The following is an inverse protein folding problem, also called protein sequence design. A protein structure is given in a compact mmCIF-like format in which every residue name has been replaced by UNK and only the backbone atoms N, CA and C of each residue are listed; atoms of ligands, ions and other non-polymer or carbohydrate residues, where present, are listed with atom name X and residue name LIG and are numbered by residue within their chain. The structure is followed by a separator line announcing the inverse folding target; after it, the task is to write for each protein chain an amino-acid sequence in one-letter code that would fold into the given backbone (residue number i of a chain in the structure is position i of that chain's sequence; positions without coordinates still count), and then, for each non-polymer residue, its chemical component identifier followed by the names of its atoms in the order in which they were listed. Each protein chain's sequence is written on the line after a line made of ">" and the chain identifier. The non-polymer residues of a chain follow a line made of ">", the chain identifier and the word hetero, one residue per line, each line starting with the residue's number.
data_IF_529214216941
#
_entry.id   IF_529214216941
#
_cell.length_a   1.000
_cell.length_b   1.000
_cell.length_c   1.000
_cell.angle_alpha   90.00
_cell.angle_beta   90.00
_cell.angle_gamma   90.00
#
_symmetry.space_group_name_H-M   'P 1'
#
loop_
_entity.id
_entity.type
_entity.pdbx_description
1 polymer ?
#
# COMPACT_ATOMS: atom_id res chain seq x y z
N UNK A 1 17.17 39.84 49.83
CA UNK A 1 18.85 40.12 49.62
C UNK A 1 19.11 39.41 48.84
N UNK A 2 19.28 38.54 47.63
CA UNK A 2 20.31 37.18 47.24
C UNK A 2 21.06 38.29 46.16
N UNK A 3 22.45 37.81 46.46
CA UNK A 3 23.50 37.94 45.77
C UNK A 3 23.75 36.88 44.76
N UNK A 4 23.83 36.66 44.02
CA UNK A 4 24.01 35.70 42.95
C UNK A 4 25.75 36.10 42.49
N UNK A 5 26.74 35.28 42.58
CA UNK A 5 28.11 35.21 41.92
C UNK A 5 28.24 34.78 40.40
N UNK A 6 28.39 35.60 39.90
CA UNK A 6 29.13 36.02 38.73
C UNK A 6 30.26 34.96 38.33
N UNK A 7 30.26 33.92 37.44
CA UNK A 7 31.47 32.99 37.18
C UNK A 7 31.65 33.53 36.02
N UNK A 8 32.81 33.66 35.96
CA UNK A 8 33.55 33.88 34.45
C UNK A 8 34.24 32.56 33.63
N UNK A 9 33.92 32.56 32.09
CA UNK A 9 34.22 30.85 31.75
C UNK A 9 35.66 31.40 31.63
N UNK A 10 36.49 30.51 31.58
CA UNK A 10 38.04 30.34 31.60
C UNK A 10 38.04 30.45 29.84
N UNK A 11 39.54 31.24 29.73
CA UNK A 11 39.81 31.12 28.23
C UNK A 11 40.21 29.62 27.79
N UNK A 12 39.61 29.38 26.34
CA UNK A 12 40.34 27.53 26.26
C UNK A 12 41.35 27.88 24.87
N UNK A 13 42.53 28.01 25.40
CA UNK A 13 44.12 28.69 24.77
C UNK A 13 44.70 27.76 24.85
N UNK A 14 44.45 26.30 25.58
CA UNK A 14 45.56 25.16 25.69
C UNK A 14 45.25 23.96 24.66
N UNK A 15 44.34 24.03 23.72
CA UNK A 15 44.42 23.04 22.92
C UNK A 15 45.82 22.57 21.47
N UNK A 16 47.13 21.99 22.12
CA UNK A 16 47.87 21.84 21.38
C UNK A 16 47.87 20.88 20.23
N UNK A 17 47.89 21.36 19.48
CA UNK A 17 47.50 20.77 17.75
C UNK A 17 48.31 19.62 17.65
N UNK A 18 47.58 18.37 17.43
CA UNK A 18 47.96 17.01 17.01
C UNK A 18 47.78 17.48 15.15
N UNK A 19 48.95 17.22 14.40
CA UNK A 19 48.84 17.29 12.97
C UNK A 19 47.97 15.94 12.73
N UNK A 20 46.72 16.65 11.98
CA UNK A 20 46.02 15.74 11.53
C UNK A 20 46.47 15.34 10.50
N UNK A 21 46.33 14.44 9.97
CA UNK A 21 47.14 13.33 8.79
C UNK A 21 46.13 13.55 7.78
N UNK A 22 46.54 14.30 7.36
CA UNK A 22 46.27 14.77 5.94
C UNK A 22 45.62 13.25 4.92
N UNK A 23 46.59 12.23 4.87
CA UNK A 23 46.43 11.09 4.19
C UNK A 23 45.48 10.33 4.89
N UNK A 24 45.56 10.36 6.23
CA UNK A 24 44.26 9.80 6.92
C UNK A 24 42.55 10.35 6.46
N UNK A 25 42.82 11.36 6.40
CA UNK A 25 41.18 12.08 6.08
C UNK A 25 41.39 11.55 5.00
N UNK A 26 41.71 12.03 4.02
CA UNK A 26 41.85 11.75 2.65
C UNK A 26 41.45 10.39 2.17
N UNK A 27 42.21 9.55 2.86
CA UNK A 27 41.98 7.63 2.85
C UNK A 27 40.11 7.47 3.37
N UNK A 28 39.87 7.98 4.91
CA UNK A 28 38.66 7.79 5.14
C UNK A 28 37.52 8.95 4.43
N UNK A 29 37.69 9.71 3.64
CA UNK A 29 36.93 10.41 3.04
C UNK A 29 36.69 9.22 1.51
N UNK A 30 37.68 8.85 0.70
CA UNK A 30 37.89 7.77 -0.46
C UNK A 30 36.99 6.35 0.00
N UNK A 31 36.94 6.04 1.13
CA UNK A 31 35.98 5.00 1.98
C UNK A 31 34.42 5.40 1.89
N UNK A 32 34.64 6.39 2.29
CA UNK A 32 32.90 7.06 2.54
C UNK A 32 32.39 7.12 1.22
N UNK A 33 32.87 7.68 0.45
CA UNK A 33 32.71 8.05 -0.91
C UNK A 33 32.33 7.08 -1.83
N UNK A 34 32.95 5.82 -1.80
CA UNK A 34 32.85 4.76 -2.17
C UNK A 34 31.63 3.44 -1.86
N UNK A 35 31.98 3.77 0.06
CA UNK A 35 30.52 3.47 0.45
C UNK A 35 29.28 3.67 0.01
N UNK A 36 28.85 4.87 -0.05
CA UNK A 36 28.04 5.53 -0.34
C UNK A 36 27.53 5.27 -1.78
N UNK A 37 28.42 5.36 -2.71
CA UNK A 37 28.34 4.57 -4.39
C UNK A 37 27.81 3.09 -3.95
N UNK A 38 28.28 2.28 -3.59
CA UNK A 38 28.05 1.43 -3.30
C UNK A 38 26.75 0.95 -2.57
N UNK A 39 26.38 1.45 -1.71
CA UNK A 39 24.83 1.38 -1.20
C UNK A 39 23.62 1.67 -1.75
N UNK A 40 24.46 3.40 -2.77
CA UNK A 40 23.18 3.95 -4.07
C UNK A 40 23.33 2.82 -5.36
N UNK A 41 24.19 2.31 -5.19
CA UNK A 41 23.92 1.28 -6.47
C UNK A 41 23.56 0.20 -6.60
N UNK A 42 23.72 -0.80 -5.05
CA UNK A 42 22.91 -1.59 -4.34
C UNK A 42 20.98 -1.38 -4.02
N UNK A 43 21.06 -0.55 -3.57
CA UNK A 43 19.80 -0.35 -3.75
C UNK A 43 19.07 0.35 -5.01
N UNK A 44 19.53 1.00 -6.11
CA UNK A 44 18.67 0.79 -7.31
C UNK A 44 18.78 -0.73 -7.59
N UNK A 45 20.15 -1.34 -8.03
CA UNK A 45 19.94 -2.95 -8.31
C UNK A 45 18.76 -3.52 -7.90
N UNK A 46 18.38 -3.35 -6.52
CA UNK A 46 17.33 -3.94 -6.16
C UNK A 46 15.80 -3.71 -5.98
N UNK A 47 15.61 -1.99 -6.51
CA UNK A 47 14.72 -1.42 -7.09
C UNK A 47 14.54 -2.38 -8.82
N UNK A 48 15.45 -2.22 -9.34
CA UNK A 48 15.51 -2.85 -10.95
C UNK A 48 15.34 -4.49 -10.53
N UNK A 49 15.64 -5.38 -9.83
CA UNK A 49 15.25 -6.53 -9.51
C UNK A 49 14.20 -6.72 -9.14
N UNK A 50 13.17 -5.56 -8.28
CA UNK A 50 11.81 -5.85 -7.54
C UNK A 50 11.20 -5.33 -8.85
N UNK A 51 11.29 -4.54 -9.58
CA UNK A 51 10.34 -4.47 -10.83
C UNK A 51 10.74 -5.36 -12.45
N UNK A 52 11.35 -6.07 -11.94
CA UNK A 52 11.56 -7.21 -13.00
C UNK A 52 11.02 -8.20 -12.10
N UNK A 53 10.84 -8.38 -11.19
CA UNK A 53 10.10 -9.55 -10.48
C UNK A 53 8.45 -9.22 -10.87
N UNK A 54 7.91 -7.69 -10.14
CA UNK A 54 6.87 -7.18 -10.66
C UNK A 54 6.05 -7.84 -11.94
N UNK A 55 7.33 -7.24 -12.96
CA UNK A 55 7.08 -7.44 -14.28
C UNK A 55 6.75 -9.08 -14.79
N UNK A 56 7.71 -9.75 -13.80
CA UNK A 56 7.85 -11.48 -13.82
C UNK A 56 6.48 -11.95 -13.24
N UNK A 57 6.35 -11.83 -12.27
CA UNK A 57 5.41 -12.72 -11.31
C UNK A 57 3.88 -11.92 -11.54
N UNK A 58 4.03 -10.62 -11.73
CA UNK A 58 3.03 -9.80 -11.74
C UNK A 58 2.64 -9.17 -12.87
N UNK A 59 2.52 -9.66 -14.50
CA UNK A 59 1.88 -9.43 -15.54
C UNK A 59 0.88 -10.03 -15.70
N UNK A 60 0.05 -9.15 -15.44
CA UNK A 60 -1.40 -9.90 -15.74
C UNK A 60 -1.62 -10.48 -16.54
N UNK A 61 -1.27 -10.52 -17.96
CA UNK A 61 -1.37 -10.84 -19.39
C UNK A 61 -0.92 -12.27 -19.14
N UNK A 62 0.00 -12.61 -18.52
CA UNK A 62 1.14 -14.21 -18.45
C UNK A 62 0.41 -15.13 -17.35
N UNK A 63 -0.26 -14.45 -16.40
CA UNK A 63 -0.58 -14.88 -15.00
C UNK A 63 -1.56 -16.17 -15.42
N UNK A 64 -2.05 -15.89 -16.11
CA UNK A 64 -3.33 -17.00 -16.69
C UNK A 64 -2.76 -18.01 -17.33
N UNK A 65 -1.97 -17.90 -18.47
CA UNK A 65 -1.07 -18.62 -18.84
C UNK A 65 -0.11 -20.02 -18.26
N UNK A 66 0.16 -19.08 -17.12
CA UNK A 66 1.26 -20.26 -15.97
C UNK A 66 0.52 -20.86 -15.49
N UNK A 67 -0.73 -20.50 -14.57
CA UNK A 67 -1.75 -21.02 -13.76
C UNK A 67 -2.60 -21.85 -14.88
N UNK A 68 -3.25 -21.98 -16.15
CA UNK A 68 -3.91 -22.89 -16.46
C UNK A 68 -3.08 -23.09 -18.08
N UNK A 69 -2.17 -23.92 -18.10
CA UNK A 69 -1.55 -24.08 -19.22
C UNK A 69 -1.95 -24.96 -20.36
N UNK A 70 -2.84 -26.03 -19.93
CA UNK A 70 -4.07 -26.73 -20.83
C UNK A 70 -4.80 -26.05 -21.59
N UNK A 71 -4.93 -24.79 -21.03
CA UNK A 71 -6.42 -24.49 -21.65
C UNK A 71 -6.16 -23.45 -22.63
N UNK A 72 -6.96 -23.52 -23.55
CA UNK A 72 -7.10 -22.32 -25.00
C UNK A 72 -6.45 -20.93 -24.47
N UNK A 73 -5.19 -20.63 -25.00
CA UNK A 73 -5.05 -19.38 -24.68
C UNK A 73 -5.87 -17.80 -24.80
N UNK A 74 -6.58 -18.02 -26.04
CA UNK A 74 -7.53 -16.81 -26.39
C UNK A 74 -8.95 -17.16 -25.69
N UNK A 75 -8.98 -18.19 -25.22
CA UNK A 75 -10.53 -18.50 -23.85
C UNK A 75 -10.30 -17.51 -22.80
N UNK A 76 -8.46 -18.05 -22.43
CA UNK A 76 -7.88 -17.71 -20.98
C UNK A 76 -7.93 -16.23 -21.32
N UNK A 77 -7.28 -16.03 -22.06
CA UNK A 77 -7.21 -14.27 -21.89
C UNK A 77 -8.63 -13.81 -22.35
N UNK A 78 -9.52 -14.11 -22.83
CA UNK A 78 -10.54 -13.09 -22.92
C UNK A 78 -11.57 -13.49 -21.46
N UNK A 79 -11.07 -14.51 -20.64
CA UNK A 79 -11.70 -14.47 -19.48
C UNK A 79 -10.93 -14.00 -18.60
N UNK A 80 -9.85 -13.85 -18.51
CA UNK A 80 -8.91 -12.99 -17.51
C UNK A 80 -9.47 -11.55 -17.70
N UNK A 81 -9.33 -10.78 -19.04
CA UNK A 81 -9.52 -9.51 -19.40
C UNK A 81 -10.91 -9.11 -18.53
N UNK A 82 -11.84 -10.36 -18.68
CA UNK A 82 -13.22 -10.03 -17.85
C UNK A 82 -12.86 -9.84 -17.18
N UNK A 83 -12.50 -10.73 -15.68
CA UNK A 83 -11.58 -11.15 -14.69
C UNK A 83 -10.96 -9.61 -14.44
N UNK A 84 -10.55 -9.48 -14.85
CA UNK A 84 -9.72 -7.62 -14.46
C UNK A 84 -10.71 -6.54 -14.22
N UNK A 85 -11.75 -6.48 -15.44
CA UNK A 85 -12.95 -5.64 -15.35
C UNK A 85 -13.62 -5.94 -14.24
N UNK A 86 -14.03 -6.88 -13.67
CA UNK A 86 -14.99 -7.64 -12.48
C UNK A 86 -14.16 -6.86 -11.14
N UNK A 87 -12.83 -7.28 -11.02
CA UNK A 87 -12.08 -6.83 -10.04
C UNK A 87 -11.78 -5.20 -9.37
N UNK A 88 -11.59 -4.73 -10.85
CA UNK A 88 -11.30 -3.08 -10.66
C UNK A 88 -12.60 -2.73 -10.15
N UNK A 89 -13.91 -2.62 -10.94
CA UNK A 89 -15.21 -2.78 -10.23
C UNK A 89 -15.42 -2.98 -8.60
N UNK A 90 -14.90 -4.54 -8.25
CA UNK A 90 -15.07 -4.78 -7.17
C UNK A 90 -14.52 -4.01 -6.35
N UNK A 91 -13.39 -3.58 -6.58
CA UNK A 91 -12.24 -2.37 -5.75
C UNK A 91 -13.30 -0.98 -5.91
N UNK A 92 -13.47 -0.57 -6.74
CA UNK A 92 -14.11 0.67 -6.27
C UNK A 92 -15.38 0.45 -5.31
N UNK A 93 -16.12 -0.27 -5.33
CA UNK A 93 -17.21 -1.04 -4.56
C UNK A 93 -16.33 -0.84 -2.80
N UNK A 94 -15.85 -1.50 -2.95
CA UNK A 94 -14.85 -1.70 -1.67
C UNK A 94 -14.34 -0.69 -1.33
N UNK A 95 -14.03 0.63 -1.92
CA UNK A 95 -13.28 1.80 -1.62
C UNK A 95 -14.43 2.85 -1.12
N UNK A 96 -15.40 2.89 -1.48
CA UNK A 96 -16.78 4.03 -0.96
C UNK A 96 -17.46 3.34 0.06
N UNK A 97 -17.63 3.93 1.29
CA UNK A 97 -18.22 2.91 2.42
C UNK A 97 -19.77 3.49 2.23
N UNK A 98 -20.40 4.56 1.71
CA UNK A 98 -21.70 5.11 1.52
C UNK A 98 -22.18 5.04 0.61
N UNK A 99 -21.63 4.99 -0.66
CA UNK A 99 -22.16 4.61 -2.11
C UNK A 99 -22.16 2.78 -2.12
N UNK A 100 -21.61 2.08 -1.60
CA UNK A 100 -21.60 0.48 -1.70
C UNK A 100 -22.76 0.15 -0.49
N UNK A 101 -23.51 0.97 0.24
CA UNK A 101 -24.97 0.28 0.89
C UNK A 101 -26.14 -0.03 -0.71
N UNK A 102 -26.12 1.68 -1.13
CA UNK A 102 -27.15 1.76 -1.66
C UNK A 102 -26.74 0.83 -3.19
N UNK A 103 -25.38 0.51 -3.51
CA UNK A 103 -25.07 0.17 -5.15
C UNK A 103 -24.95 -1.41 -4.41
N UNK A 104 -24.93 -2.24 -3.02
CA UNK A 104 -25.47 -3.36 -3.19
C UNK A 104 -26.70 -3.56 -2.71
N UNK A 105 -27.83 -2.75 -2.11
CA UNK A 105 -29.19 -2.42 -2.51
C UNK A 105 -29.47 -2.85 -3.84
N UNK A 106 -29.20 -1.82 -4.67
CA UNK A 106 -29.60 -2.00 -6.41
C UNK A 106 -29.21 -3.45 -6.56
N UNK A 107 -27.81 -4.15 -6.51
CA UNK A 107 -27.45 -5.22 -7.20
C UNK A 107 -28.35 -5.92 -6.72
N UNK A 108 -28.69 -6.25 -4.91
CA UNK A 108 -29.11 -7.10 -4.17
C UNK A 108 -31.00 -7.47 -5.38
N UNK A 109 -31.52 -6.42 -5.79
CA UNK A 109 -32.68 -6.06 -6.15
C UNK A 109 -32.43 -6.78 -7.70
N UNK A 110 -31.38 -6.63 -8.24
CA UNK A 110 -31.54 -7.04 -9.98
C UNK A 110 -31.07 -8.46 -10.08
N UNK A 111 -30.61 -8.80 -8.81
CA UNK A 111 -29.80 -10.46 -8.88
C UNK A 111 -31.17 -11.23 -8.39
N UNK A 112 -31.96 -10.69 -7.80
CA UNK A 112 -33.43 -11.58 -7.25
C UNK A 112 -34.67 -11.43 -7.88
N UNK A 113 -34.66 -10.11 -9.57
CA UNK A 113 -35.67 -10.25 -10.03
C UNK A 113 -35.06 -10.99 -11.62
N UNK A 114 -33.92 -11.05 -11.46
CA UNK A 114 -33.33 -11.89 -12.21
C UNK A 114 -33.19 -14.08 -11.98
N UNK A 115 -33.71 -13.91 -10.77
CA UNK A 115 -33.90 -15.40 -10.16
C UNK A 115 -32.26 -16.02 -9.85
N UNK A 116 -31.55 -15.01 -9.85
CA UNK A 116 -30.34 -15.55 -8.63
C UNK A 116 -30.43 -15.52 -7.66
N UNK A 117 -30.96 -15.96 -6.91
CA UNK A 117 -31.65 -16.16 -5.51
C UNK A 117 -30.69 -16.14 -4.29
N UNK A 118 -29.57 -17.09 -4.30
CA UNK A 118 -28.30 -17.46 -3.87
C UNK A 118 -27.06 -16.31 -3.71
N UNK A 119 -26.79 -15.87 -5.13
CA UNK A 119 -25.92 -14.47 -5.38
C UNK A 119 -26.65 -13.28 -4.74
N UNK A 120 -27.68 -13.01 -4.71
CA UNK A 120 -28.43 -11.87 -4.25
C UNK A 120 -28.63 -12.27 -2.50
N UNK A 121 -28.48 -13.27 -1.88
CA UNK A 121 -28.06 -13.61 -0.74
C UNK A 121 -26.63 -13.19 0.23
N UNK A 122 -26.04 -13.12 -1.08
CA UNK A 122 -24.31 -13.33 -0.66
C UNK A 122 -24.02 -11.89 -0.64
N UNK A 123 -24.80 -11.17 -1.79
CA UNK A 123 -24.35 -9.58 -1.65
C UNK A 123 -25.52 -9.27 -0.90
N UNK A 124 -26.53 -9.70 -0.04
CA UNK A 124 -27.53 -9.07 1.06
C UNK A 124 -26.27 -9.06 2.39
N UNK A 125 -26.40 -10.43 2.46
CA UNK A 125 -24.87 -10.55 3.60
C UNK A 125 -23.90 -9.24 3.62
N UNK A 126 -23.01 -9.08 2.41
CA UNK A 126 -22.10 -8.20 2.77
C UNK A 126 -22.58 -6.82 2.91
N UNK A 127 -23.93 -6.37 2.25
CA UNK A 127 -24.47 -5.19 2.93
C UNK A 127 -24.22 -4.69 4.35
N UNK A 128 -24.98 -6.15 5.20
CA UNK A 128 -25.09 -6.14 6.93
C UNK A 128 -23.60 -5.94 7.17
N UNK A 129 -22.72 -6.11 6.49
CA UNK A 129 -21.03 -5.65 7.27
C UNK A 129 -20.66 -4.85 7.04
N UNK A 130 -21.36 -3.82 5.88
CA UNK A 130 -20.69 -2.46 5.55
C UNK A 130 -21.74 -1.41 6.24
N UNK A 131 -23.06 -1.56 6.65
CA UNK A 131 -23.90 -0.79 7.20
C UNK A 131 -24.76 -1.57 8.36
N UNK A 132 -23.98 -1.94 9.20
CA UNK A 132 -24.60 -2.33 9.98
C UNK A 132 -25.76 -1.67 10.97
N UNK A 133 -27.13 -1.77 10.47
CA UNK A 133 -28.36 -1.38 11.49
C UNK A 133 -28.18 -1.08 12.65
N UNK A 134 -27.87 0.10 13.05
CA UNK A 134 -27.91 0.16 14.60
C UNK A 134 -28.93 -0.15 15.50
N UNK A 135 -29.28 -0.56 16.31
CA UNK A 135 -30.24 -0.58 17.11
C UNK A 135 -30.62 0.96 17.46
N UNK A 136 -30.37 1.49 17.26
CA UNK A 136 -31.02 3.16 17.54
C UNK A 136 -31.42 4.00 16.24
N UNK A 137 -30.85 3.40 15.20
CA UNK A 137 -31.81 4.16 13.80
C UNK A 137 -33.18 4.04 13.83
N UNK A 138 -33.56 3.06 14.52
CA UNK A 138 -34.88 2.38 14.30
C UNK A 138 -35.64 3.06 15.51
N UNK A 139 -35.09 3.69 16.29
CA UNK A 139 -35.42 4.43 17.59
C UNK A 139 -36.29 6.22 17.14
N UNK A 140 -35.49 6.89 15.97
CA UNK A 140 -35.72 8.09 15.15
C UNK A 140 -36.74 7.87 15.00
N UNK A 141 -37.41 6.81 14.20
CA UNK A 141 -38.63 6.82 13.43
C UNK A 141 -40.10 6.61 14.48
N UNK A 142 -40.00 6.17 15.74
CA UNK A 142 -40.72 6.17 16.60
C UNK A 142 -41.34 7.20 17.95
N UNK A 143 -40.22 7.97 18.13
CA UNK A 143 -40.21 9.43 18.35
C UNK A 143 -40.41 10.59 18.17
N UNK A 144 -41.51 10.78 17.78
CA UNK A 144 -42.12 12.05 17.81
C UNK A 144 -43.80 12.37 16.59
#
# INVERSE_FOLDING_TARGET
>A
MSNTPATTPASSDDAQGVPFDDAGFEVMRADAVLTGRAMSSGEYLAGVLAAAELDTVGCPEKLPRDLWPDLDPVVLQAVWERAVVVGWRAAQVAGDDRARGDRLHVLHSRLTEAGFHAMAGSVARSRRLVAPEHPADGEAERGH
#
